data_IF_292336142475
#
_entry.id   IF_292336142475
#
_cell.length_a   1.000
_cell.length_b   1.000
_cell.length_c   1.000
_cell.angle_alpha   90.00
_cell.angle_beta   90.00
_cell.angle_gamma   90.00
#
_symmetry.space_group_name_H-M   'P 1'
#
loop_
_entity.id
_entity.type
_entity.pdbx_description
1 polymer ?
#
# COMPACT_ATOMS: atom_id res chain seq x y z
N UNK A 1 10.77 2.63 20.71
CA UNK A 1 10.74 2.33 18.90
C UNK A 1 10.02 1.87 17.94
N UNK A 2 9.79 0.90 18.04
CA UNK A 2 8.73 0.15 17.98
C UNK A 2 7.79 0.43 17.39
N UNK A 3 6.53 1.35 18.35
CA UNK A 3 5.75 1.84 18.07
C UNK A 3 6.19 2.74 17.47
N UNK A 4 7.22 3.55 17.72
CA UNK A 4 7.56 4.89 16.70
C UNK A 4 7.42 4.67 15.41
N UNK A 5 8.30 3.68 14.58
CA UNK A 5 8.59 3.55 13.64
C UNK A 5 6.66 3.09 12.78
N UNK A 6 6.07 2.02 13.59
CA UNK A 6 5.04 1.48 13.64
C UNK A 6 3.94 2.36 12.90
N UNK A 7 3.94 4.23 13.41
CA UNK A 7 3.28 5.72 13.59
C UNK A 7 3.92 5.86 12.20
N UNK A 8 5.32 5.83 12.10
CA UNK A 8 6.03 6.33 10.85
C UNK A 8 5.27 5.86 9.23
N UNK A 9 5.59 4.80 9.35
CA UNK A 9 4.98 3.69 8.55
C UNK A 9 3.30 3.99 7.73
N UNK A 10 2.65 3.91 8.97
CA UNK A 10 1.15 3.87 8.78
C UNK A 10 1.26 5.63 8.48
N UNK A 11 1.25 6.51 8.57
CA UNK A 11 0.89 8.00 8.70
C UNK A 11 1.98 8.07 7.07
N UNK A 12 2.87 7.25 6.37
CA UNK A 12 3.43 7.35 5.29
C UNK A 12 2.69 6.61 4.47
N UNK A 13 2.20 5.57 5.02
CA UNK A 13 1.02 4.60 4.30
C UNK A 13 -0.25 5.35 3.52
N UNK A 14 -0.46 6.44 4.64
CA UNK A 14 -1.86 7.31 3.90
C UNK A 14 -1.52 8.19 3.27
N UNK A 15 -0.15 9.14 3.32
CA UNK A 15 0.74 9.85 2.29
C UNK A 15 0.79 9.05 1.51
N UNK A 16 1.39 8.11 0.71
CA UNK A 16 1.75 7.19 -0.65
C UNK A 16 0.02 7.00 -1.29
N UNK A 17 -0.89 6.37 -0.33
CA UNK A 17 -2.26 5.87 -1.12
C UNK A 17 -2.97 7.56 -1.77
N UNK A 18 -2.75 8.76 -0.65
CA UNK A 18 -3.62 9.94 -0.81
C UNK A 18 -2.35 10.30 -2.04
N UNK A 19 -1.47 10.68 -2.49
CA UNK A 19 -0.56 10.73 -3.81
C UNK A 19 -0.59 9.88 -4.21
N UNK A 20 -0.96 9.00 -4.77
CA UNK A 20 -1.18 8.36 -6.15
C UNK A 20 -2.87 8.54 -6.19
N UNK A 21 -3.47 8.50 -4.99
CA UNK A 21 -4.88 8.94 -5.69
C UNK A 21 -5.52 10.21 -6.38
N UNK A 22 -4.69 11.03 -5.85
CA UNK A 22 -4.27 12.60 -6.30
C UNK A 22 -3.74 12.42 -7.37
N UNK A 23 -2.20 11.78 -7.84
CA UNK A 23 -2.08 12.07 -9.32
C UNK A 23 -2.91 11.25 -10.15
N UNK A 24 -3.42 9.75 -9.83
CA UNK A 24 -3.89 9.21 -11.02
C UNK A 24 -5.02 9.43 -11.58
N UNK A 25 -6.10 10.22 -10.49
CA UNK A 25 -7.46 11.01 -10.54
C UNK A 25 -7.34 12.27 -11.01
N UNK A 26 -6.01 13.12 -10.50
CA UNK A 26 -6.38 14.34 -10.95
C UNK A 26 -5.57 14.39 -12.45
N UNK A 27 -4.22 13.98 -12.55
CA UNK A 27 -3.45 14.61 -13.49
C UNK A 27 -3.36 13.30 -14.59
N UNK A 28 -3.39 12.23 -14.35
CA UNK A 28 -2.87 11.29 -15.11
C UNK A 28 -4.28 10.56 -16.06
N UNK A 29 -5.35 10.33 -15.41
CA UNK A 29 -6.62 10.66 -16.16
C UNK A 29 -7.38 11.72 -16.78
N UNK A 30 -6.64 12.94 -16.51
CA UNK A 30 -7.49 13.89 -17.37
C UNK A 30 -6.69 14.23 -18.32
N UNK A 31 -4.66 13.58 -18.04
CA UNK A 31 -3.67 14.08 -19.32
C UNK A 31 -3.65 12.80 -20.40
N UNK A 32 -4.51 11.18 -19.82
CA UNK A 32 -4.03 10.40 -20.68
C UNK A 32 -5.19 9.63 -20.68
N UNK A 33 -4.55 8.21 -21.59
CA UNK A 33 -5.78 7.11 -21.70
C UNK A 33 -5.91 6.68 -20.39
N UNK A 34 -7.24 7.19 -19.87
CA UNK A 34 -7.53 7.08 -18.31
C UNK A 34 -7.28 5.69 -18.11
N UNK A 35 -8.37 4.29 -18.85
CA UNK A 35 -8.65 3.18 -18.90
C UNK A 35 -7.20 2.46 -18.31
N UNK A 36 -6.40 2.69 -19.55
CA UNK A 36 -4.72 2.16 -19.93
C UNK A 36 -4.24 2.49 -18.33
N UNK A 37 -4.20 3.61 -18.20
CA UNK A 37 -3.09 4.14 -16.42
C UNK A 37 -3.96 3.47 -15.52
N UNK A 38 -4.97 3.63 -15.41
CA UNK A 38 -5.74 2.79 -14.10
C UNK A 38 -5.35 1.36 -14.46
N UNK A 39 -5.15 0.38 -15.39
CA UNK A 39 -4.90 -0.64 -15.48
C UNK A 39 -3.38 -1.06 -15.46
N UNK A 40 -2.40 0.22 -15.92
CA UNK A 40 -0.59 -0.11 -15.43
C UNK A 40 -0.81 -0.29 -14.19
N UNK A 41 -1.29 1.10 -13.79
CA UNK A 41 -0.98 1.70 -12.20
C UNK A 41 -1.58 0.26 -11.22
N UNK A 42 -3.04 0.32 -11.29
CA UNK A 42 -3.09 -1.15 -10.53
C UNK A 42 -2.39 -2.77 -10.91
N UNK A 43 -1.54 -2.89 -12.05
CA UNK A 43 -0.85 -4.00 -12.56
C UNK A 43 0.44 -3.84 -11.95
N UNK A 44 1.36 -2.58 -12.08
CA UNK A 44 2.18 -2.20 -10.83
C UNK A 44 2.12 -2.27 -9.54
N UNK A 45 1.17 -1.47 -9.18
CA UNK A 45 0.75 -1.77 -7.49
C UNK A 45 0.91 -3.01 -7.12
N UNK A 46 -0.44 -3.91 -7.49
CA UNK A 46 -0.43 -5.03 -7.21
C UNK A 46 0.30 -5.93 -7.36
N UNK A 47 0.78 -6.85 -9.10
CA UNK A 47 1.20 -7.50 -9.41
C UNK A 47 2.83 -7.36 -8.80
N UNK A 48 3.56 -6.47 -8.83
CA UNK A 48 4.66 -6.39 -8.80
C UNK A 48 5.08 -6.70 -6.89
N UNK A 49 4.10 -6.58 -6.01
CA UNK A 49 4.95 -6.89 -4.97
C UNK A 49 5.07 -8.17 -4.55
N UNK A 50 4.64 -9.43 -5.65
CA UNK A 50 5.09 -10.29 -5.16
C UNK A 50 7.09 -10.63 -5.68
N UNK A 51 7.19 -10.36 -6.65
CA UNK A 51 8.69 -9.79 -7.23
C UNK A 51 9.39 -8.81 -6.70
N UNK A 52 8.91 -7.85 -6.25
CA UNK A 52 9.47 -7.13 -5.40
C UNK A 52 9.57 -7.66 -3.98
N UNK A 53 8.58 -8.48 -3.37
CA UNK A 53 8.65 -9.46 -2.18
C UNK A 53 10.12 -10.62 -2.28
N UNK A 54 9.99 -10.98 -2.92
CA UNK A 54 11.45 -11.98 -3.06
C UNK A 54 12.61 -10.82 -2.97
N UNK A 55 13.00 -9.60 -4.18
CA UNK A 55 14.07 -8.93 -4.07
C UNK A 55 14.31 -8.48 -2.36
N UNK A 56 13.67 -7.78 -1.66
CA UNK A 56 13.25 -7.63 -0.53
C UNK A 56 14.05 -8.62 0.72
N UNK A 57 13.23 -9.89 0.09
CA UNK A 57 13.53 -11.19 0.99
C UNK A 57 15.61 -11.32 0.75
N UNK A 58 15.73 -11.16 -0.56
CA UNK A 58 17.12 -11.57 -0.95
C UNK A 58 18.02 -10.43 -0.17
N UNK A 59 17.63 -9.31 -0.43
CA UNK A 59 18.61 -7.96 -0.23
C UNK A 59 18.11 -7.64 1.48
N UNK A 60 17.21 -7.54 2.00
CA UNK A 60 16.66 -6.56 3.11
C UNK A 60 16.83 -5.47 3.04
N UNK A 61 16.99 -4.39 4.42
CA UNK A 61 16.74 -3.29 4.28
C UNK A 61 15.65 -2.90 3.41
N UNK A 62 14.42 -3.38 4.55
CA UNK A 62 12.98 -2.82 4.05
C UNK A 62 12.85 -1.20 4.22
N UNK A 63 13.52 -0.93 5.12
CA UNK A 63 13.31 0.61 4.98
C UNK A 63 13.79 1.44 3.71
N UNK A 64 14.51 1.12 2.93
CA UNK A 64 15.08 1.35 1.73
C UNK A 64 14.20 1.95 1.00
N UNK A 65 13.37 0.47 0.65
CA UNK A 65 12.68 0.00 -0.37
C UNK A 65 11.42 1.00 0.12
N UNK A 66 10.85 1.18 1.15
CA UNK A 66 9.79 1.97 1.74
C UNK A 66 9.77 3.21 1.40
N UNK A 67 11.42 3.91 1.05
CA UNK A 67 11.59 5.29 1.52
C UNK A 67 11.82 5.48 -0.21
N UNK A 68 12.73 4.22 -1.14
CA UNK A 68 12.09 4.33 -2.11
C UNK A 68 11.17 4.49 -2.87
N UNK A 69 10.14 3.86 -2.39
CA UNK A 69 8.52 3.65 -2.97
C UNK A 69 8.13 5.11 -2.80
N UNK A 70 8.64 5.85 -1.67
CA UNK A 70 8.06 7.18 -1.49
C UNK A 70 8.75 8.00 -2.78
N UNK A 71 9.72 7.62 -2.87
CA UNK A 71 10.37 8.39 -3.90
C UNK A 71 9.97 8.47 -5.18
N UNK A 72 9.62 6.98 -5.71
CA UNK A 72 9.26 6.49 -6.65
C UNK A 72 7.96 7.35 -7.03
N UNK A 73 7.40 7.39 -6.32
CA UNK A 73 5.92 8.19 -6.16
C UNK A 73 5.91 9.61 -6.29
N UNK A 74 6.59 10.34 -5.66
CA UNK A 74 7.17 11.58 -5.64
C UNK A 74 7.27 11.88 -7.42
N UNK A 75 8.90 11.01 -7.82
CA UNK A 75 9.05 11.25 -9.12
C UNK A 75 7.78 11.38 -10.02
N UNK A 76 7.02 10.50 -9.83
CA UNK A 76 5.75 10.13 -10.83
C UNK A 76 5.13 11.52 -11.11
N UNK A 77 5.32 12.37 -10.43
CA UNK A 77 4.69 13.31 -10.45
C UNK A 77 4.79 14.41 -11.78
N UNK A 78 6.31 14.35 -12.16
CA UNK A 78 7.65 14.71 -12.95
C UNK A 78 7.33 13.89 -14.60
N UNK A 79 6.57 12.89 -14.41
CA UNK A 79 6.71 12.25 -15.28
C UNK A 79 5.39 12.50 -16.65
N UNK A 80 5.61 12.04 -17.88
CA UNK A 80 4.15 11.94 -18.81
C UNK A 80 3.26 10.68 -18.15
N UNK A 81 1.97 10.62 -18.35
CA UNK A 81 0.96 10.34 -17.84
C UNK A 81 0.86 8.59 -17.89
N UNK A 82 1.05 8.06 -18.81
CA UNK A 82 1.33 6.65 -18.84
C UNK A 82 2.89 5.99 -18.30
N UNK A 83 3.97 6.87 -17.87
CA UNK A 83 5.10 6.88 -17.70
C UNK A 83 4.80 6.94 -16.24
N UNK A 84 3.73 8.08 -15.25
CA UNK A 84 3.62 8.59 -13.98
C UNK A 84 2.75 7.44 -13.37
N UNK A 85 2.07 6.94 -13.80
CA UNK A 85 1.09 5.52 -13.45
C UNK A 85 1.95 4.34 -13.80
N UNK A 86 2.78 4.25 -14.37
CA UNK A 86 3.46 2.65 -14.30
C UNK A 86 4.57 3.34 -12.75
N UNK A 87 5.39 4.60 -12.68
CA UNK A 87 5.89 4.85 -12.02
C UNK A 87 5.19 4.49 -10.19
N UNK A 88 4.33 5.25 -10.92
CA UNK A 88 3.39 5.65 -8.88
C UNK A 88 3.11 4.08 -8.59
N UNK A 89 2.84 3.13 -9.71
CA UNK A 89 2.29 1.73 -9.33
C UNK A 89 3.69 0.78 -8.41
N UNK A 90 4.84 1.19 -9.42
CA UNK A 90 6.09 0.59 -9.08
C UNK A 90 6.35 1.08 -7.44
N UNK A 91 6.08 2.08 -7.51
CA UNK A 91 6.71 2.84 -5.72
C UNK A 91 5.76 2.77 -4.89
N UNK A 92 4.19 2.45 -5.32
CA UNK A 92 3.51 2.05 -4.02
C UNK A 92 3.67 0.78 -3.88
N UNK A 93 3.90 -0.29 -4.83
CA UNK A 93 3.92 -1.67 -4.50
C UNK A 93 5.89 -1.70 -3.53
N UNK A 94 6.64 -0.64 -3.98
CA UNK A 94 8.20 -0.65 -3.47
C UNK A 94 7.47 -0.43 -1.40
N UNK A 95 6.88 0.52 -1.51
CA UNK A 95 6.54 1.09 -0.10
C UNK A 95 5.62 -0.06 0.72
N UNK A 96 5.02 -0.56 -0.29
CA UNK A 96 3.86 -1.31 0.54
C UNK A 96 4.81 -2.62 0.93
N UNK A 97 5.64 -3.20 -0.09
CA UNK A 97 6.56 -4.30 0.60
C UNK A 97 7.34 -3.89 1.43
N UNK A 98 7.84 -3.16 1.20
CA UNK A 98 8.94 -2.50 2.51
C UNK A 98 8.44 -2.32 3.88
N UNK A 99 7.22 -1.34 3.90
CA UNK A 99 6.42 -0.97 4.98
C UNK A 99 6.25 -2.25 5.72
N UNK A 100 5.43 -3.09 4.60
CA UNK A 100 4.70 -3.98 5.66
C UNK A 100 5.58 -5.22 6.27
N UNK A 101 6.88 -5.46 5.45
CA UNK A 101 7.76 -6.45 5.82
C UNK A 101 8.58 -5.58 7.31
N UNK A 102 8.85 -4.40 7.79
CA UNK A 102 9.51 -3.94 8.72
C UNK A 102 8.68 -4.32 9.74
N UNK A 103 7.07 -3.68 9.12
CA UNK A 103 5.84 -4.00 10.13
C UNK A 103 6.00 -5.42 10.41
N UNK A 104 5.95 -6.54 10.11
CA UNK A 104 6.08 -7.79 10.40
C UNK A 104 6.91 -8.24 10.94
N UNK A 105 8.40 -7.79 11.12
CA UNK A 105 9.56 -8.02 11.16
C UNK A 105 9.89 -7.50 13.09
N UNK A 106 9.21 -6.69 13.27
CA UNK A 106 9.17 -5.70 14.30
C UNK A 106 8.26 -5.85 15.04
N UNK A 107 6.90 -6.71 14.92
CA UNK A 107 6.00 -6.94 15.66
C UNK A 107 5.39 -8.32 15.22
N UNK A 108 5.24 -9.25 16.28
CA UNK A 108 4.98 -10.33 15.99
C UNK A 108 3.65 -10.68 16.34
N UNK A 109 2.71 -9.58 16.10
CA UNK A 109 1.06 -9.81 16.30
C UNK A 109 0.66 -8.95 14.56
N UNK A 110 -0.42 -9.45 14.26
CA UNK A 110 -1.03 -8.71 13.14
C UNK A 110 -1.71 -7.74 13.35
N UNK A 111 -2.15 -7.06 14.63
CA UNK A 111 -2.15 -5.88 15.00
C UNK A 111 -1.64 -4.78 14.56
N UNK A 112 -0.21 -5.15 14.26
CA UNK A 112 0.46 -3.94 14.01
C UNK A 112 0.09 -3.98 12.49
N UNK A 113 -0.19 -5.28 11.77
CA UNK A 113 -0.03 -5.18 10.16
C UNK A 113 -1.41 -4.69 9.68
N UNK A 114 -3.07 -4.70 10.39
CA UNK A 114 -3.57 -3.85 10.67
C UNK A 114 -3.49 -2.44 10.71
N UNK A 115 -3.21 -1.92 11.85
CA UNK A 115 -2.87 -0.99 12.02
C UNK A 115 -2.02 -0.27 10.62
N UNK A 116 -0.77 -0.58 10.44
CA UNK A 116 -0.31 -0.09 8.93
C UNK A 116 -1.01 0.01 7.73
N UNK A 117 -2.04 -0.61 7.72
CA UNK A 117 -2.52 -0.99 6.41
C UNK A 117 -4.50 -0.05 6.67
N UNK A 118 -4.60 0.34 7.48
CA UNK A 118 -5.86 1.07 7.94
C UNK A 118 -5.61 2.28 7.75
N UNK A 119 -4.86 3.30 7.24
CA UNK A 119 -5.06 4.42 6.69
C UNK A 119 -4.66 4.87 5.68
N UNK A 120 -4.17 3.60 4.90
CA UNK A 120 -3.98 3.90 3.53
C UNK A 120 -5.68 3.83 2.99
N UNK A 121 -6.52 3.44 3.45
CA UNK A 121 -8.21 3.65 2.81
C UNK A 121 -8.22 4.65 2.55
N UNK A 122 -7.98 5.72 4.21
CA UNK A 122 -8.26 6.67 4.37
C UNK A 122 -7.65 7.58 3.30
N UNK A 123 -6.26 7.54 2.94
CA UNK A 123 -5.33 8.05 1.88
C UNK A 123 -5.45 7.92 1.00
N UNK A 124 -6.37 7.40 -0.03
CA UNK A 124 -7.16 7.03 -1.06
C UNK A 124 -8.16 7.98 -1.52
N UNK A 125 -8.92 8.05 -0.56
CA UNK A 125 -10.45 8.13 -0.26
C UNK A 125 -10.37 10.02 -0.26
N UNK A 126 -9.41 10.38 0.19
CA UNK A 126 -8.96 12.18 0.53
C UNK A 126 -8.53 12.07 -0.50
N UNK A 127 -7.67 11.56 -1.25
CA UNK A 127 -6.51 11.91 -2.52
C UNK A 127 -7.55 11.40 -3.36
N UNK A 128 -8.69 10.64 -3.84
CA UNK A 128 -9.59 10.98 -4.47
C UNK A 128 -10.45 12.50 -4.42
N UNK A 129 -10.74 12.55 -3.24
CA UNK A 129 -11.65 13.81 -2.82
C UNK A 129 -10.77 15.56 -3.67
N UNK A 130 -9.32 15.45 -3.26
CA UNK A 130 -8.59 16.33 -3.27
C UNK A 130 -8.05 16.38 -4.60
N UNK A 131 -8.25 15.27 -5.52
CA UNK A 131 -8.21 15.29 -7.20
C UNK A 131 -9.04 16.39 -7.75
N UNK A 132 -10.69 15.80 -7.49
CA UNK A 132 -11.90 16.74 -7.76
C UNK A 132 -11.55 18.35 -7.16
N UNK A 133 -10.64 18.75 -6.41
CA UNK A 133 -10.73 20.09 -5.83
C UNK A 133 -9.70 21.04 -6.29
N UNK A 134 -8.63 19.96 -7.30
CA UNK A 134 -7.77 20.58 -7.83
C UNK A 134 -6.76 20.91 -6.99
N UNK A 135 -6.55 20.10 -6.02
CA UNK A 135 -5.28 20.66 -4.95
C UNK A 135 -3.98 20.32 -5.25
N UNK A 136 -2.96 21.18 -4.52
CA UNK A 136 -1.77 20.93 -5.34
C UNK A 136 -0.98 20.40 -5.31
N UNK A 137 -0.39 19.50 -6.28
CA UNK A 137 0.15 18.19 -6.46
C UNK A 137 1.97 18.38 -5.39
N UNK A 138 1.84 19.78 -5.30
CA UNK A 138 3.37 20.10 -4.54
C UNK A 138 3.35 19.95 -3.00
N UNK A 139 2.26 19.94 -2.40
CA UNK A 139 2.21 19.66 -1.27
C UNK A 139 2.00 18.37 -0.85
N UNK A 140 1.80 17.33 -1.91
CA UNK A 140 1.77 15.59 -1.61
C UNK A 140 3.66 15.42 -2.07
N UNK A 141 4.06 16.20 -2.68
CA UNK A 141 5.17 15.87 -3.15
C UNK A 141 6.22 15.87 -2.00
N UNK A 142 6.03 17.25 -1.35
CA UNK A 142 6.94 17.58 -0.20
C UNK A 142 6.73 16.92 0.87
N UNK A 143 5.30 16.30 1.47
CA UNK A 143 5.12 15.00 2.40
C UNK A 143 5.68 14.18 1.93
N UNK A 144 5.57 13.37 0.66
CA UNK A 144 6.52 12.75 0.04
C UNK A 144 7.94 12.34 0.51
N UNK A 145 8.23 13.52 0.51
CA UNK A 145 9.60 13.92 0.54
C UNK A 145 10.30 13.70 1.86
N UNK A 146 9.68 14.42 3.00
CA UNK A 146 9.49 14.41 4.46
C UNK A 146 9.75 12.56 4.67
N UNK A 147 8.46 11.89 4.54
CA UNK A 147 8.14 10.20 4.99
C UNK A 147 9.86 9.63 4.08
N UNK A 148 9.77 9.95 2.89
CA UNK A 148 10.80 9.35 2.44
C UNK A 148 12.44 9.56 3.04
N UNK A 149 12.78 11.01 3.82
CA UNK A 149 13.94 10.83 4.44
C UNK A 149 13.65 10.53 5.90
N UNK A 150 12.62 10.81 6.28
CA UNK A 150 11.88 9.97 7.84
C UNK A 150 12.13 8.44 7.20
N UNK A 151 11.62 7.54 7.30
CA UNK A 151 11.96 6.45 7.12
C UNK A 151 12.99 6.16 6.60
N UNK A 152 14.15 6.65 5.81
CA UNK A 152 15.38 6.44 5.15
C UNK A 152 16.45 6.52 6.96
N UNK A 153 15.94 7.29 7.56
CA UNK A 153 17.02 7.69 9.16
C UNK A 153 16.67 7.20 10.12
N UNK A 154 15.00 7.64 10.67
CA UNK A 154 14.45 6.78 11.44
C UNK A 154 14.12 5.21 11.42
N UNK A 155 13.70 4.23 10.52
CA UNK A 155 13.74 3.19 10.29
C UNK A 155 14.18 2.33 10.33
N UNK A 156 15.71 2.17 10.32
CA UNK A 156 16.95 1.70 9.90
C UNK A 156 16.40 0.50 10.87
N UNK A 157 16.57 -0.53 10.62
CA UNK A 157 16.80 -1.58 11.38
C UNK A 157 17.36 -3.03 11.05
N UNK A 158 18.08 -3.90 11.60
CA UNK A 158 18.58 -5.03 11.34
C UNK A 158 18.25 -5.50 10.47
N UNK A 159 18.95 -6.00 9.29
CA UNK A 159 18.89 -7.10 8.14
C UNK A 159 18.20 -8.34 8.78
N UNK A 160 17.13 -8.38 8.97
CA UNK A 160 16.41 -9.83 9.27
C UNK A 160 16.33 -10.73 8.38
N UNK A 161 17.30 -11.69 8.28
CA UNK A 161 16.44 -12.71 7.61
C UNK A 161 15.44 -13.08 7.69
N UNK A 162 14.88 -13.62 6.53
CA UNK A 162 13.98 -14.31 6.39
C UNK A 162 13.32 -15.42 7.62
N UNK A 163 12.42 -15.54 7.96
CA UNK A 163 12.47 -16.80 9.27
C UNK A 163 12.45 -18.60 8.25
N UNK A 164 13.12 -19.32 8.54
CA UNK A 164 12.74 -20.16 8.09
C UNK A 164 11.55 -21.07 8.32
N UNK A 165 11.01 -20.90 7.11
CA UNK A 165 9.76 -22.11 7.38
C UNK A 165 9.96 -23.74 7.16
N UNK A 166 9.55 -24.18 8.34
CA UNK A 166 8.90 -25.52 8.56
C UNK A 166 9.08 -26.50 7.28
N UNK A 167 9.44 -27.58 6.99
CA UNK A 167 8.94 -28.18 6.15
C UNK A 167 7.07 -28.30 5.39
N UNK A 168 6.21 -28.21 6.85
CA UNK A 168 5.04 -28.70 6.89
C UNK A 168 4.28 -27.04 6.59
N UNK A 169 5.32 -25.78 7.05
CA UNK A 169 4.13 -24.79 6.35
C UNK A 169 5.11 -25.27 4.89
N UNK A 170 6.12 -25.16 4.26
CA UNK A 170 6.22 -24.81 2.70
C UNK A 170 5.61 -25.87 2.24
N UNK A 171 5.07 -26.99 2.74
CA UNK A 171 4.11 -27.82 1.86
C UNK A 171 2.71 -27.35 1.37
N UNK A 172 2.11 -26.15 2.16
CA UNK A 172 0.94 -25.26 2.82
C UNK A 172 0.72 -24.21 1.85
N UNK A 173 2.44 -23.58 1.82
CA UNK A 173 2.41 -22.46 0.52
C UNK A 173 1.55 -22.56 -0.53
N UNK A 174 1.64 -23.10 -1.74
CA UNK A 174 1.61 -23.21 -3.13
C UNK A 174 -0.09 -23.16 -2.66
N UNK A 175 -0.85 -23.90 -2.15
CA UNK A 175 -2.40 -23.77 -1.47
C UNK A 175 -3.06 -22.65 -1.24
N UNK A 176 -2.01 -22.05 -0.23
CA UNK A 176 -2.76 -20.74 0.55
C UNK A 176 -2.52 -20.36 -0.76
N UNK A 177 -1.95 -19.84 -1.41
CA UNK A 177 -1.36 -19.01 -2.43
C UNK A 177 -2.32 -18.86 -3.63
N UNK A 178 -3.01 -20.46 -3.98
CA UNK A 178 -3.68 -20.38 -5.05
C UNK A 178 -5.13 -19.53 -4.30
N UNK A 179 -5.21 -20.53 -2.75
CA UNK A 179 -6.30 -19.61 -2.48
C UNK A 179 -6.81 -17.79 -1.96
N UNK A 180 -5.07 -17.55 -2.02
CA UNK A 180 -5.26 -16.33 -1.91
C UNK A 180 -5.39 -15.55 -3.53
N UNK A 181 -4.87 -16.24 -4.33
CA UNK A 181 -5.36 -15.69 -5.88
C UNK A 181 -6.67 -15.89 -6.21
N UNK A 182 -7.22 -17.08 -5.93
CA UNK A 182 -9.04 -17.05 -6.15
C UNK A 182 -9.40 -16.04 -5.53
N UNK A 183 -9.47 -15.52 -3.74
CA UNK A 183 -10.33 -14.74 -3.15
C UNK A 183 -10.30 -13.38 -3.90
N UNK A 184 -8.50 -12.77 -4.33
CA UNK A 184 -8.17 -11.50 -5.17
C UNK A 184 -9.18 -11.37 -6.07
N UNK A 185 -8.85 -12.41 -7.11
CA UNK A 185 -9.91 -12.86 -8.54
C UNK A 185 -11.22 -12.27 -8.26
N UNK A 186 -12.14 -13.12 -7.70
CA UNK A 186 -13.42 -13.46 -7.15
C UNK A 186 -14.11 -12.32 -6.46
N UNK A 187 -12.84 -11.25 -5.55
CA UNK A 187 -13.47 -9.51 -4.91
C UNK A 187 -13.32 -8.66 -5.77
N UNK A 188 -12.41 -8.63 -6.80
CA UNK A 188 -12.13 -8.03 -7.78
C UNK A 188 -13.16 -7.77 -8.79
N UNK A 189 -13.81 -9.18 -9.22
CA UNK A 189 -14.96 -9.59 -10.57
C UNK A 189 -16.43 -8.48 -9.63
N UNK A 190 -16.14 -8.92 -8.36
CA UNK A 190 -17.80 -8.70 -7.69
C UNK A 190 -17.31 -7.27 -7.51
N UNK A 191 -16.17 -6.16 -7.42
CA UNK A 191 -16.17 -5.26 -7.55
C UNK A 191 -16.56 -4.82 -8.91
N UNK A 192 -16.16 -4.87 -9.30
CA UNK A 192 -16.42 -4.74 -11.37
C UNK A 192 -18.26 -4.89 -11.54
N UNK A 193 -18.56 -6.05 -11.18
CA UNK A 193 -19.94 -6.28 -11.57
C UNK A 193 -21.05 -5.78 -10.80
N UNK A 194 -20.63 -5.41 -9.00
CA UNK A 194 -21.76 -4.94 -8.54
C UNK A 194 -21.21 -3.86 -8.85
N UNK A 195 -22.05 -2.96 -9.02
CA UNK A 195 -21.70 -1.07 -9.55
C UNK A 195 -23.21 -0.60 -8.43
N UNK A 196 -23.16 -0.30 -7.43
CA UNK A 196 -24.95 0.36 -6.81
C UNK A 196 -24.59 2.14 -6.81
N UNK A 197 -25.42 2.30 -7.02
CA UNK A 197 -25.77 3.76 -7.43
C UNK A 197 -25.67 4.78 -6.13
N UNK A 198 -26.22 4.14 -4.85
CA UNK A 198 -25.80 4.35 -3.68
C UNK A 198 -24.65 4.29 -3.19
N UNK A 199 -23.72 4.03 -3.84
CA UNK A 199 -21.98 3.77 -3.19
C UNK A 199 -21.40 4.94 -2.78
N UNK A 200 -21.63 5.93 -3.85
CA UNK A 200 -21.09 7.29 -4.04
C UNK A 200 -21.93 8.11 -2.69
N UNK A 201 -22.75 7.89 -2.30
CA UNK A 201 -23.10 8.82 -1.44
C UNK A 201 -22.74 8.05 0.09
N UNK A 202 -22.30 6.93 0.30
CA UNK A 202 -22.11 6.43 1.31
C UNK A 202 -20.72 6.11 1.16
N UNK A 203 -19.78 6.68 0.56
CA UNK A 203 -18.27 6.41 0.64
C UNK A 203 -17.58 6.82 1.63
N UNK A 204 -17.54 7.80 2.09
CA UNK A 204 -17.17 8.46 3.59
C UNK A 204 -17.12 6.94 4.78
N UNK A 205 -18.57 5.97 4.92
CA UNK A 205 -18.91 5.18 5.32
C UNK A 205 -18.12 3.88 5.34
N UNK A 206 -18.18 4.20 4.25
CA UNK A 206 -17.91 2.69 3.81
C UNK A 206 -15.77 2.74 3.68
N UNK A 207 -15.31 3.87 3.96
CA UNK A 207 -13.88 4.16 4.14
C UNK A 207 -14.10 4.39 5.35
N UNK A 208 -14.37 4.58 6.65
CA UNK A 208 -14.40 4.27 7.75
C UNK A 208 -14.89 3.01 8.26
N UNK A 209 -15.46 1.81 7.31
CA UNK A 209 -15.91 0.59 8.08
C UNK A 209 -14.43 -0.01 7.24
N UNK A 210 -14.01 0.38 6.45
CA UNK A 210 -12.47 -0.31 5.85
C UNK A 210 -11.27 -0.10 6.66
N UNK A 211 -11.20 1.19 7.11
CA UNK A 211 -10.33 1.68 8.39
C UNK A 211 -10.26 0.68 9.71
N UNK A 212 -11.57 0.92 10.07
CA UNK A 212 -12.15 0.34 11.14
C UNK A 212 -11.77 -1.08 10.87
N UNK A 213 -12.16 -1.82 10.38
CA UNK A 213 -12.44 -3.53 10.27
C UNK A 213 -11.28 -3.62 9.81
N UNK A 214 -9.64 -2.98 8.97
CA UNK A 214 -8.31 -3.74 8.82
C UNK A 214 -8.02 -3.40 10.21
N UNK A 215 -8.12 -2.36 11.06
CA UNK A 215 -7.85 -2.38 12.27
C UNK A 215 -8.03 -3.23 13.60
N UNK A 216 -9.33 -3.51 13.24
CA UNK A 216 -10.05 -4.32 14.71
C UNK A 216 -9.92 -5.89 13.79
N UNK A 217 -9.85 -6.03 12.87
CA UNK A 217 -9.82 -7.36 11.90
C UNK A 217 -7.98 -7.84 13.10
N UNK A 218 -6.89 -6.96 12.45
CA UNK A 218 -5.84 -7.65 13.08
C UNK A 218 -5.84 -7.53 14.63
N UNK A 219 -6.71 -6.69 15.49
CA UNK A 219 -6.31 -6.62 16.93
C UNK A 219 -7.12 -8.09 17.70
N UNK A 220 -8.53 -8.48 16.66
CA UNK A 220 -9.03 -9.67 17.11
C UNK A 220 -8.57 -10.48 16.36
N UNK A 221 -7.96 -11.21 15.77
CA UNK A 221 -7.42 -11.80 15.42
C UNK A 221 -5.76 -12.28 16.30
N UNK A 222 -4.88 -11.13 16.67
CA UNK A 222 -4.35 -11.34 17.70
C UNK A 222 -5.33 -11.85 19.00
N UNK A 223 -5.86 -11.65 19.30
CA UNK A 223 -6.65 -12.11 20.40
C UNK A 223 -7.36 -13.42 20.36
N UNK A 224 -8.16 -13.66 19.41
CA UNK A 224 -8.43 -15.45 19.42
C UNK A 224 -7.83 -16.26 18.98
N UNK A 225 -6.22 -15.63 18.57
CA UNK A 225 -5.18 -16.44 17.24
C UNK A 225 -6.07 -16.66 16.19
N UNK A 226 -4.77 -16.73 15.39
CA UNK A 226 -5.40 -17.37 13.77
C UNK A 226 -4.53 -18.40 13.76
N UNK A 227 -4.90 -19.60 14.64
CA UNK A 227 -4.33 -20.56 14.88
C UNK A 227 -4.88 -21.37 13.29
#
# INVERSE_FOLDING_TARGET
MKSLRLGIYSAAHCAVDFSCALLLLGTVCMRGDAPLCVLLYNFCAFALQMPIGLLVDRLGRCHIWASGGCMLVLCAFCLPPTAAAVCAGIGNAAFHVGGGLDTLNSHEKSGALGIFVSPGALGLFLGGLCAQASFPDMLACVVLAIFSLVIASVCRGPNNAPPSLSEAATRGVPIALVCLFLVVVLRSALGLCFRFAWKSDLAIWFTLAVVLGKTLGGLLADRWGAQ
#
